data_IF_505682014990
#
_entry.id   IF_505682014990
#
_cell.length_a   1.000
_cell.length_b   1.000
_cell.length_c   1.000
_cell.angle_alpha   90.00
_cell.angle_beta   90.00
_cell.angle_gamma   90.00
#
_symmetry.space_group_name_H-M   'P 1'
#
loop_
_entity.id
_entity.type
_entity.pdbx_description
1 polymer ?
#
# COMPACT_ATOMS: atom_id res chain seq x y z
N UNK A 1 22.06 -14.39 -3.74
CA UNK A 1 21.07 -15.27 -4.17
C UNK A 1 19.71 -14.86 -4.56
N UNK A 2 19.40 -15.14 -5.95
CA UNK A 2 18.19 -14.33 -6.74
C UNK A 2 16.57 -14.85 -6.06
N UNK A 3 16.43 -14.03 -5.30
CA UNK A 3 14.80 -14.51 -4.72
C UNK A 3 13.74 -14.18 -6.06
N UNK A 4 13.67 -15.66 -6.38
CA UNK A 4 12.01 -15.96 -7.23
C UNK A 4 11.00 -15.11 -6.96
N UNK A 5 10.33 -14.93 -7.76
CA UNK A 5 8.89 -13.68 -7.55
C UNK A 5 8.05 -15.11 -6.69
N UNK A 6 8.12 -15.85 -6.75
CA UNK A 6 7.29 -17.05 -6.30
C UNK A 6 7.83 -16.91 -4.46
N UNK A 7 8.79 -16.25 -3.99
CA UNK A 7 9.17 -16.36 -2.83
C UNK A 7 8.62 -15.24 -1.58
N UNK A 8 8.62 -14.28 -2.84
CA UNK A 8 8.00 -13.03 -2.12
C UNK A 8 6.23 -13.01 -2.09
N UNK A 9 5.97 -13.55 -2.76
CA UNK A 9 5.07 -13.99 -2.92
C UNK A 9 3.91 -14.77 -1.74
N UNK A 10 5.11 -16.25 -1.89
CA UNK A 10 4.72 -17.30 -0.81
C UNK A 10 4.90 -16.09 0.22
N UNK A 11 6.07 -15.27 1.09
CA UNK A 11 6.28 -14.29 2.21
C UNK A 11 5.07 -13.38 2.09
N UNK A 12 4.19 -13.27 1.17
CA UNK A 12 2.73 -12.42 1.17
C UNK A 12 1.71 -13.66 1.51
N UNK A 13 1.75 -14.61 1.21
CA UNK A 13 0.63 -15.41 1.20
C UNK A 13 1.05 -16.25 2.54
N UNK A 14 2.11 -16.65 3.38
CA UNK A 14 2.70 -16.57 4.95
C UNK A 14 2.40 -15.69 5.63
N UNK A 15 2.68 -14.57 5.72
CA UNK A 15 2.27 -13.38 6.49
C UNK A 15 0.63 -13.27 6.67
N UNK A 16 -0.16 -13.28 5.42
CA UNK A 16 -1.92 -13.98 5.73
C UNK A 16 -1.85 -14.99 5.85
N UNK A 17 -1.14 -16.06 5.70
CA UNK A 17 -2.24 -17.17 6.23
C UNK A 17 -1.34 -17.70 7.68
N UNK A 18 -0.30 -17.24 8.13
CA UNK A 18 -0.43 -17.43 9.56
C UNK A 18 -1.50 -16.36 10.42
N UNK A 19 -2.34 -15.85 10.28
CA UNK A 19 -3.86 -15.54 10.65
C UNK A 19 -4.59 -16.39 11.44
N UNK A 20 -5.00 -17.78 10.60
CA UNK A 20 -5.55 -18.92 10.38
C UNK A 20 -5.17 -19.76 11.84
N UNK A 21 -6.15 -19.74 12.43
CA UNK A 21 -5.61 -20.40 13.83
C UNK A 21 -7.25 -20.67 14.33
N UNK A 22 -8.19 -21.41 13.75
CA UNK A 22 -9.59 -22.33 14.19
C UNK A 22 -10.63 -22.75 13.32
N UNK A 23 -10.19 -24.13 12.80
CA UNK A 23 -11.33 -25.21 12.55
C UNK A 23 -12.86 -24.72 12.14
N UNK A 24 -13.62 -24.66 11.21
CA UNK A 24 -13.76 -26.18 11.06
C UNK A 24 -14.42 -26.17 9.44
N UNK A 25 -14.72 -27.05 8.80
CA UNK A 25 -15.79 -27.83 7.65
C UNK A 25 -16.71 -27.98 7.26
N UNK A 26 -17.59 -27.98 6.14
CA UNK A 26 -17.54 -28.80 4.72
C UNK A 26 -18.11 -28.00 3.41
N UNK A 27 -18.24 -28.27 2.17
CA UNK A 27 -17.69 -28.70 1.51
C UNK A 27 -17.60 -27.76 0.16
N UNK A 28 -17.56 -27.53 -1.21
CA UNK A 28 -17.44 -27.88 -2.43
C UNK A 28 -18.31 -27.32 -3.66
N UNK A 29 -18.18 -25.64 -3.75
CA UNK A 29 -18.49 -25.31 -4.86
C UNK A 29 -17.50 -24.25 -5.44
N UNK A 30 -17.44 -24.64 -7.14
CA UNK A 30 -16.57 -23.58 -7.87
C UNK A 30 -15.54 -22.03 -7.26
N UNK A 31 -14.19 -22.32 -7.11
CA UNK A 31 -13.44 -21.79 -6.66
C UNK A 31 -13.13 -20.52 -7.46
N UNK A 32 -14.08 -19.23 -7.31
CA UNK A 32 -14.21 -17.81 -7.11
C UNK A 32 -13.06 -17.62 -6.43
N UNK A 33 -11.65 -16.94 -6.23
CA UNK A 33 -10.93 -16.51 -4.88
C UNK A 33 -11.53 -16.23 -4.21
N UNK A 34 -11.69 -16.76 -3.22
CA UNK A 34 -12.42 -16.36 -1.90
C UNK A 34 -11.48 -15.22 -1.12
N UNK A 35 -11.55 -14.02 -1.37
CA UNK A 35 -11.39 -12.80 -0.72
C UNK A 35 -10.95 -13.23 1.01
N UNK A 36 -9.62 -13.81 1.03
CA UNK A 36 -9.05 -13.63 2.54
C UNK A 36 -9.46 -12.91 3.63
N UNK A 37 -9.84 -11.65 2.96
CA UNK A 37 -10.22 -10.79 3.89
C UNK A 37 -11.69 -10.33 4.04
N UNK A 38 -11.88 -9.93 5.04
CA UNK A 38 -13.16 -9.85 5.79
C UNK A 38 -14.41 -8.75 4.47
N UNK A 39 -15.65 -8.92 4.60
CA UNK A 39 -16.29 -8.21 4.24
C UNK A 39 -16.11 -6.29 4.76
N UNK A 40 -16.27 -6.38 5.62
CA UNK A 40 -16.03 -5.52 6.76
C UNK A 40 -14.71 -4.75 6.93
N UNK A 41 -14.01 -4.93 6.75
CA UNK A 41 -12.27 -5.17 6.79
C UNK A 41 -12.16 -4.24 5.28
N UNK A 42 -12.83 -5.22 4.15
CA UNK A 42 -12.55 -4.12 3.35
C UNK A 42 -13.11 -3.33 2.53
N UNK A 43 -14.42 -2.96 3.70
CA UNK A 43 -15.35 -1.60 3.57
C UNK A 43 -14.56 -0.72 3.96
N UNK A 44 -14.22 -1.09 5.50
CA UNK A 44 -13.24 -0.23 6.18
C UNK A 44 -12.04 0.44 5.36
N UNK A 45 -11.23 -0.02 4.71
CA UNK A 45 -9.97 0.14 3.71
C UNK A 45 -10.63 0.90 2.84
N UNK A 46 -11.83 0.72 2.14
CA UNK A 46 -12.32 1.73 0.76
C UNK A 46 -12.51 2.96 1.33
N UNK A 47 -13.37 2.97 3.00
CA UNK A 47 -13.86 4.05 3.33
C UNK A 47 -12.45 5.49 3.70
N UNK A 48 -11.44 4.20 4.07
CA UNK A 48 -10.26 4.58 5.04
C UNK A 48 -9.55 5.72 3.61
N UNK A 49 -9.37 5.02 2.19
CA UNK A 49 -9.03 5.44 0.95
C UNK A 49 -10.16 7.05 0.64
N UNK A 50 -11.69 6.46 0.63
CA UNK A 50 -12.20 7.56 0.63
C UNK A 50 -11.91 9.21 1.13
N UNK A 51 -11.86 8.63 2.33
CA UNK A 51 -11.67 9.60 3.75
C UNK A 51 -10.49 10.15 3.54
N UNK A 52 -9.17 9.54 3.18
CA UNK A 52 -7.59 10.33 2.46
C UNK A 52 -7.91 11.02 1.62
N UNK A 53 -8.49 10.56 0.20
CA UNK A 53 -9.32 11.74 -0.71
C UNK A 53 -9.90 12.58 -0.49
N UNK A 54 -10.98 12.52 0.11
CA UNK A 54 -11.77 13.63 0.06
C UNK A 54 -11.27 15.16 1.06
N UNK A 55 -10.22 14.28 2.33
CA UNK A 55 -9.83 15.39 3.38
C UNK A 55 -8.15 15.73 2.27
N UNK A 56 -7.99 15.06 1.94
CA UNK A 56 -6.50 15.63 1.24
C UNK A 56 -6.76 16.35 0.53
N UNK A 57 -7.60 16.46 -0.49
CA UNK A 57 -8.00 17.05 -1.96
C UNK A 57 -9.04 18.39 -1.46
N UNK A 58 -9.95 18.59 -0.38
CA UNK A 58 -10.99 19.49 -0.13
C UNK A 58 -11.97 19.40 -0.86
N UNK A 59 -12.35 18.16 -1.63
CA UNK A 59 -12.83 18.02 -2.60
C UNK A 59 -14.01 16.59 -2.06
N UNK A 60 -15.40 16.75 -2.99
CA UNK A 60 -16.44 15.89 -2.77
C UNK A 60 -16.13 14.32 -2.65
N UNK A 61 -16.40 13.42 -2.20
CA UNK A 61 -16.16 12.18 -2.24
C UNK A 61 -16.89 11.50 -3.66
N UNK A 62 -15.42 10.78 -4.35
CA UNK A 62 -16.19 10.74 -5.51
C UNK A 62 -15.70 8.81 -5.88
N UNK A 63 -16.22 7.84 -5.83
CA UNK A 63 -15.77 6.33 -5.54
C UNK A 63 -15.25 5.56 -6.54
N UNK A 64 -15.24 6.80 -7.99
CA UNK A 64 -14.49 6.13 -9.04
C UNK A 64 -13.38 6.66 -9.54
N UNK A 65 -12.31 7.63 -8.43
CA UNK A 65 -11.26 8.59 -9.12
C UNK A 65 -10.46 7.81 -9.08
N UNK A 66 -9.33 7.78 -9.93
CA UNK A 66 -7.85 7.15 -9.99
C UNK A 66 -7.33 7.89 -9.34
N UNK A 67 -7.63 9.04 -8.63
CA UNK A 67 -6.60 9.34 -7.70
C UNK A 67 -7.02 8.84 -6.24
N UNK A 68 -8.13 8.55 -5.40
CA UNK A 68 -8.19 8.09 -4.33
C UNK A 68 -7.42 6.95 -4.08
N UNK A 69 -6.87 5.80 -4.28
CA UNK A 69 -5.69 4.68 -3.90
C UNK A 69 -4.53 5.45 -4.13
N UNK A 70 -4.25 6.29 -4.82
CA UNK A 70 -2.52 6.73 -4.92
C UNK A 70 -2.74 8.27 -3.20
N UNK A 71 -3.78 8.81 -3.16
CA UNK A 71 -4.07 9.58 -2.28
C UNK A 71 -3.66 8.76 -0.41
N UNK A 72 -4.58 7.53 -0.64
CA UNK A 72 -4.22 6.59 0.44
C UNK A 72 -2.98 6.28 0.65
N UNK A 73 -1.80 5.57 -0.21
CA UNK A 73 -1.02 5.24 -0.28
C UNK A 73 0.32 6.11 -0.03
N UNK A 74 -0.43 7.55 -0.53
CA UNK A 74 0.74 8.78 0.06
C UNK A 74 -0.10 9.21 1.67
N UNK A 75 -0.99 9.08 1.71
CA UNK A 75 -1.24 9.33 3.51
C UNK A 75 -0.52 8.10 4.49
N UNK A 76 -0.46 6.77 3.60
CA UNK A 76 0.38 6.04 4.43
C UNK A 76 1.96 6.22 4.65
N UNK A 77 2.62 6.18 3.23
CA UNK A 77 3.67 6.95 3.35
C UNK A 77 4.18 7.56 4.16
N UNK A 78 3.41 8.93 4.11
CA UNK A 78 3.51 10.45 4.46
C UNK A 78 3.49 9.92 6.31
N UNK A 79 2.53 9.41 6.85
CA UNK A 79 2.67 9.16 8.02
C UNK A 79 3.50 8.17 8.63
N UNK A 80 4.16 7.24 7.76
CA UNK A 80 5.39 6.30 8.51
C UNK A 80 6.65 7.32 8.05
N UNK A 81 6.47 8.48 7.21
CA UNK A 81 7.84 9.20 7.48
C UNK A 81 7.69 10.40 7.98
N UNK A 82 6.81 10.75 7.89
CA UNK A 82 6.33 11.77 9.71
C UNK A 82 7.00 11.34 11.08
N UNK A 83 6.64 9.48 10.89
CA UNK A 83 6.75 9.16 12.63
C UNK A 83 8.33 9.00 12.45
N UNK A 84 8.75 8.57 11.73
CA UNK A 84 10.45 8.73 11.26
C UNK A 84 11.11 10.53 11.91
N UNK A 85 10.89 11.35 10.89
CA UNK A 85 10.88 12.53 11.10
C UNK A 85 11.27 13.02 12.67
N UNK A 86 9.86 12.95 13.48
CA UNK A 86 9.25 12.92 14.68
C UNK A 86 10.83 12.23 15.74
N UNK A 87 10.64 10.66 15.37
CA UNK A 87 11.75 10.25 16.32
C UNK A 87 13.70 10.54 15.95
N UNK A 88 13.48 10.77 14.78
CA UNK A 88 14.75 11.63 14.69
C UNK A 88 15.36 13.43 15.39
N UNK A 89 13.93 13.62 15.28
CA UNK A 89 14.27 15.02 15.87
C UNK A 89 14.26 15.24 17.00
N UNK A 90 13.45 13.66 18.04
CA UNK A 90 13.66 13.48 19.11
C UNK A 90 15.02 12.97 19.87
N UNK A 91 15.98 12.49 19.11
CA UNK A 91 17.30 11.81 18.89
C UNK A 91 16.40 10.16 19.30
N UNK A 92 15.82 10.06 19.31
CA UNK A 92 15.21 8.59 19.71
C UNK A 92 15.55 7.81 18.02
N UNK A 93 15.87 6.63 19.04
CA UNK A 93 16.59 4.93 17.75
C UNK A 93 15.25 4.97 16.87
N UNK A 94 15.46 4.90 15.21
CA UNK A 94 14.50 4.34 14.59
C UNK A 94 13.77 3.44 15.29
N UNK A 95 12.28 2.91 15.01
CA UNK A 95 11.62 2.30 15.52
C UNK A 95 11.95 1.62 16.70
N UNK A 96 13.22 2.11 17.56
CA UNK A 96 13.54 1.39 18.91
C UNK A 96 12.99 2.16 20.13
N UNK A 97 12.11 3.31 20.13
CA UNK A 97 11.64 4.02 21.23
C UNK A 97 9.61 4.23 20.74
N UNK A 98 9.45 3.63 19.91
CA UNK A 98 7.67 3.29 20.37
C UNK A 98 7.11 2.81 21.80
N UNK A 99 6.28 3.26 21.76
CA UNK A 99 5.15 2.25 22.46
C UNK A 99 4.03 1.48 21.96
N UNK A 100 3.70 0.46 22.23
CA UNK A 100 3.06 -0.93 21.50
C UNK A 100 2.18 -0.67 21.07
N UNK A 101 1.64 0.78 21.30
CA UNK A 101 0.01 0.81 20.47
C UNK A 101 0.66 1.85 18.90
N UNK A 102 1.91 2.39 19.14
CA UNK A 102 2.61 2.87 17.90
C UNK A 102 3.24 2.29 17.14
N UNK A 103 4.04 0.91 17.58
CA UNK A 103 4.15 -0.09 16.89
C UNK A 103 2.98 -1.08 16.26
N UNK A 104 2.09 -1.06 16.83
CA UNK A 104 0.83 -1.71 16.41
C UNK A 104 0.33 -1.09 15.25
N UNK A 105 0.22 0.13 15.26
CA UNK A 105 0.12 1.29 14.37
C UNK A 105 0.75 1.41 13.48
N UNK A 106 2.09 1.42 13.33
CA UNK A 106 2.92 1.28 12.54
C UNK A 106 2.85 0.15 11.41
N UNK A 107 2.72 -1.08 12.21
CA UNK A 107 2.24 -2.37 11.58
C UNK A 107 1.19 -2.67 10.70
N UNK A 108 0.54 -2.44 11.21
CA UNK A 108 -0.96 -1.83 10.88
C UNK A 108 -1.08 -0.87 9.02
N UNK A 109 -0.90 0.03 9.18
CA UNK A 109 -0.31 0.67 7.96
C UNK A 109 0.75 0.30 7.22
N UNK A 110 1.62 -0.32 7.31
CA UNK A 110 2.05 -1.21 6.75
C UNK A 110 1.52 -2.37 5.67
N UNK A 111 0.30 -2.94 6.78
CA UNK A 111 -0.64 -3.74 6.05
C UNK A 111 -1.35 -3.20 5.31
N UNK A 112 -2.03 -2.06 5.76
CA UNK A 112 -2.67 -1.53 4.75
C UNK A 112 -2.54 -0.86 3.49
N UNK A 113 -0.78 -0.19 3.67
CA UNK A 113 -0.25 0.27 1.87
C UNK A 113 -0.43 -1.33 1.19
N UNK A 114 -0.28 -2.55 1.78
CA UNK A 114 -0.31 -3.17 0.68
C UNK A 114 -1.39 -3.88 0.01
N UNK A 115 -2.40 -4.06 1.45
CA UNK A 115 -3.72 -4.43 1.15
C UNK A 115 -4.59 -3.62 0.58
N UNK A 116 -3.95 -1.66 0.10
CA UNK A 116 -5.05 -1.17 -0.75
C UNK A 116 -4.05 -1.75 -2.80
N UNK A 117 -3.20 -2.11 -2.88
CA UNK A 117 -2.80 -2.38 -4.25
C UNK A 117 -3.94 -3.35 -4.76
N UNK A 118 -4.35 -4.28 -3.83
CA UNK A 118 -4.90 -5.66 -3.97
C UNK A 118 -5.99 -5.72 -3.76
N UNK A 119 -6.97 -4.24 -3.37
CA UNK A 119 -8.32 -3.90 -2.64
C UNK A 119 -8.62 -3.06 -3.97
N UNK A 120 -8.01 -2.84 -4.84
CA UNK A 120 -8.08 -2.44 -6.23
C UNK A 120 -9.01 -2.68 -7.02
N UNK A 121 -9.97 -2.51 -7.19
CA UNK A 121 -11.25 -3.12 -8.38
C UNK A 121 -10.39 -2.73 -9.83
N UNK A 122 -9.92 -1.88 -10.26
CA UNK A 122 -9.45 -1.10 -11.41
C UNK A 122 -8.09 -1.65 -11.77
N UNK A 123 -7.80 -2.84 -12.25
CA UNK A 123 -6.23 -2.59 -12.44
C UNK A 123 -5.63 -2.07 -13.60
N UNK A 124 -6.52 -1.40 -14.73
CA UNK A 124 -5.94 -0.51 -15.66
C UNK A 124 -5.77 0.85 -15.30
N UNK A 125 -6.30 1.26 -14.19
CA UNK A 125 -6.03 2.30 -12.98
C UNK A 125 -4.77 3.14 -12.43
N UNK A 126 -4.74 1.66 -12.10
CA UNK A 126 -3.21 0.78 -11.37
C UNK A 126 -2.25 1.26 -12.03
N UNK A 127 -2.59 -0.07 -13.56
CA UNK A 127 -1.36 0.09 -14.41
C UNK A 127 -0.76 1.45 -15.00
N UNK A 128 -1.83 2.84 -15.26
CA UNK A 128 -1.13 4.10 -15.85
C UNK A 128 -1.42 4.90 -14.46
N UNK A 129 -1.42 4.26 -13.56
CA UNK A 129 -0.65 4.92 -12.54
C UNK A 129 0.86 4.94 -12.44
N UNK A 130 1.00 3.03 -11.93
CA UNK A 130 2.41 3.06 -11.61
C UNK A 130 3.15 3.23 -13.73
N UNK A 131 2.72 3.35 -14.49
CA UNK A 131 3.20 3.82 -15.52
C UNK A 131 3.79 5.63 -15.50
N UNK A 132 2.75 6.09 -15.09
CA UNK A 132 3.02 7.53 -14.90
C UNK A 132 4.14 7.79 -13.93
N UNK A 133 4.16 6.85 -12.92
CA UNK A 133 5.20 7.45 -11.43
C UNK A 133 6.83 6.98 -12.17
N UNK A 134 6.54 5.55 -13.06
CA UNK A 134 8.05 5.13 -13.64
C UNK A 134 8.42 6.40 -14.62
N UNK A 135 7.35 6.75 -15.50
CA UNK A 135 7.66 8.10 -16.32
C UNK A 135 8.07 9.42 -15.86
N UNK A 136 7.48 9.25 -14.67
CA UNK A 136 8.12 10.59 -13.70
C UNK A 136 9.48 10.47 -13.29
N UNK A 137 9.64 8.92 -12.93
CA UNK A 137 11.16 8.63 -12.20
C UNK A 137 12.20 9.00 -13.57
N UNK A 138 11.94 8.62 -14.09
CA UNK A 138 12.76 7.94 -15.52
C UNK A 138 12.88 9.79 -16.26
N UNK A 139 11.87 10.44 -16.86
CA UNK A 139 11.83 11.65 -17.66
C UNK A 139 12.31 12.79 -16.48
N UNK A 140 13.70 12.78 -16.47
CA UNK A 140 14.06 14.00 -14.86
C UNK A 140 14.55 14.73 -16.24
N UNK A 141 14.05 15.06 -16.98
CA UNK A 141 14.17 16.61 -17.84
C UNK A 141 15.03 17.93 -17.35
N UNK A 142 14.78 17.85 -15.94
CA UNK A 142 15.31 18.81 -15.50
C UNK A 142 17.04 18.50 -14.73
N UNK A 143 18.30 18.55 -15.48
CA UNK A 143 19.18 18.11 -14.98
C UNK A 143 19.68 18.98 -13.57
N UNK A 144 19.02 19.35 -12.81
CA UNK A 144 19.60 20.15 -12.14
C UNK A 144 18.79 19.00 -10.53
N UNK A 145 17.89 18.70 -11.13
CA UNK A 145 16.63 17.48 -10.49
C UNK A 145 17.86 16.36 -10.20
N UNK A 146 18.44 16.37 -8.60
CA UNK A 146 19.14 15.37 -7.96
C UNK A 146 18.37 14.49 -7.08
N UNK A 147 18.33 12.96 -7.28
CA UNK A 147 17.41 12.14 -6.75
C UNK A 147 17.34 12.19 -5.57
N UNK A 148 17.99 13.14 -4.87
CA UNK A 148 18.04 13.12 -3.37
C UNK A 148 17.09 14.53 -2.93
N UNK A 149 16.17 15.06 -3.45
CA UNK A 149 15.19 15.96 -4.02
C UNK A 149 14.22 15.22 -4.03
N UNK A 150 13.88 14.06 -4.25
CA UNK A 150 12.69 13.14 -4.56
C UNK A 150 12.38 12.60 -2.87
N UNK A 151 11.17 12.65 -2.81
CA UNK A 151 10.48 11.77 -1.96
C UNK A 151 9.84 10.32 -2.35
N UNK A 152 11.73 9.52 -2.34
CA UNK A 152 11.67 8.19 -2.84
C UNK A 152 10.79 7.30 -1.97
N UNK A 153 10.35 7.28 -0.83
CA UNK A 153 9.43 6.16 0.54
C UNK A 153 8.10 6.95 -0.45
N UNK A 154 7.63 8.33 -0.79
CA UNK A 154 6.40 8.68 -0.78
C UNK A 154 6.42 7.63 -2.42
N UNK A 155 7.38 7.93 -3.58
CA UNK A 155 6.99 7.52 -4.44
C UNK A 155 7.31 5.74 -4.40
N UNK A 156 7.92 4.98 -3.54
CA UNK A 156 8.24 3.69 -3.78
C UNK A 156 6.89 3.05 -3.31
N UNK A 157 6.30 3.24 -2.33
CA UNK A 157 4.89 2.34 -1.25
C UNK A 157 3.86 2.58 -2.59
N UNK A 158 3.31 3.67 -3.38
CA UNK A 158 2.65 3.06 -5.03
C UNK A 158 3.36 2.05 -5.76
N UNK A 159 3.86 2.66 -6.18
CA UNK A 159 4.85 1.71 -7.19
C UNK A 159 4.80 0.61 -7.03
N UNK A 160 4.80 0.19 -5.48
CA UNK A 160 4.71 -1.54 -4.74
C UNK A 160 3.60 -2.04 -5.45
N UNK A 161 2.99 -1.42 -4.76
CA UNK A 161 1.27 -1.43 -5.22
C UNK A 161 0.66 -1.61 -6.44
N UNK A 162 1.22 -1.20 -7.55
CA UNK A 162 1.04 -0.92 -8.65
C UNK A 162 1.65 -1.58 -10.02
N UNK A 163 3.10 -1.96 -9.39
CA UNK A 163 4.24 -3.14 -10.50
C UNK A 163 3.17 -4.32 -10.43
N UNK A 164 2.70 -4.43 -9.49
CA UNK A 164 1.96 -6.33 -9.69
C UNK A 164 0.94 -6.38 -10.61
N UNK A 165 -0.08 -5.12 -10.77
CA UNK A 165 -0.77 -4.71 -11.72
C UNK A 165 -0.22 -4.43 -12.97
N UNK A 166 1.06 -4.33 -13.41
CA UNK A 166 1.94 -3.74 -14.40
C UNK A 166 1.70 -5.60 -15.25
N UNK A 167 2.70 -5.92 -14.15
CA UNK A 167 2.79 -7.48 -14.66
C UNK A 167 2.30 -9.12 -14.70
N UNK A 168 1.07 -8.97 -13.97
CA UNK A 168 0.25 -9.34 -13.74
C UNK A 168 -1.00 -8.85 -14.54
N UNK A 169 -1.05 -8.79 -16.23
CA UNK A 169 -2.23 -8.43 -17.22
C UNK A 169 -3.02 -9.91 -17.69
N UNK A 170 -3.91 -9.96 -17.19
CA UNK A 170 -4.82 -10.80 -17.35
C UNK A 170 -6.17 -9.71 -17.31
#
# INVERSE_FOLDING_TARGET
>A
VALKEGDIFMKLRIFLGMYDSSENKAPEELARPQSIISTDLLQMIQLFAQMAYTKGLEVNPHEDDPAVPMLAWKCCAYTIRATECLLRYTNKPLLGDFTCRQQDGLENLVKLAGLLGAVWKNKQVANKLGVRLLMMVIDTKDRDSSLLNWDCFGLLVPLTGTLPSIFHGD
#
